data_IF_488055274535
#
_entry.id   IF_488055274535
#
_cell.length_a   1.000
_cell.length_b   1.000
_cell.length_c   1.000
_cell.angle_alpha   90.00
_cell.angle_beta   90.00
_cell.angle_gamma   90.00
#
_symmetry.space_group_name_H-M   'P 1'
#
loop_
_entity.id
_entity.type
_entity.pdbx_description
1 polymer ?
#
# COMPACT_ATOMS: atom_id res chain seq x y z
N UNK A 1 8.26 11.61 -30.34
CA UNK A 1 7.86 12.27 -29.27
C UNK A 1 7.51 11.60 -27.98
N UNK A 2 8.17 10.63 -27.22
CA UNK A 2 7.68 9.69 -26.31
C UNK A 2 6.45 10.38 -25.23
N UNK A 3 5.50 10.19 -25.50
CA UNK A 3 5.00 11.05 -24.07
C UNK A 3 4.94 10.21 -22.81
N UNK A 4 5.71 10.93 -22.18
CA UNK A 4 5.90 10.11 -20.59
C UNK A 4 4.54 10.15 -20.06
N UNK A 5 3.92 8.53 -19.84
CA UNK A 5 2.63 8.64 -19.15
C UNK A 5 2.93 8.58 -17.52
N UNK A 6 4.17 9.03 -17.04
CA UNK A 6 3.91 9.00 -16.29
C UNK A 6 3.88 10.28 -14.84
N UNK A 7 3.53 11.47 -15.87
CA UNK A 7 2.95 12.29 -15.13
C UNK A 7 1.21 12.82 -14.83
N UNK A 8 0.88 11.47 -15.06
CA UNK A 8 -0.54 11.84 -14.42
C UNK A 8 -0.94 11.20 -13.29
N UNK A 9 -0.18 10.82 -12.61
CA UNK A 9 -0.40 9.80 -10.92
C UNK A 9 0.37 10.89 -10.08
N UNK A 10 1.45 12.34 -10.21
CA UNK A 10 1.73 12.83 -9.62
C UNK A 10 0.80 13.91 -8.88
N UNK A 11 0.38 13.73 -7.36
CA UNK A 11 -0.31 14.34 -7.00
C UNK A 11 -1.93 14.44 -6.84
N UNK A 12 -2.20 13.53 -7.82
CA UNK A 12 -3.34 12.65 -6.87
C UNK A 12 -2.88 11.32 -6.19
N UNK A 13 -3.53 11.25 -5.07
CA UNK A 13 -3.44 9.87 -4.27
C UNK A 13 -4.10 8.67 -4.81
N UNK A 14 -3.41 8.25 -6.04
CA UNK A 14 -3.58 7.69 -6.95
C UNK A 14 -2.24 6.13 -7.62
N UNK A 15 -0.90 6.77 -7.03
CA UNK A 15 -0.11 6.16 -6.23
C UNK A 15 -0.80 4.61 -5.93
N UNK A 16 -0.48 3.63 -6.07
CA UNK A 16 -1.10 2.49 -5.42
C UNK A 16 -0.15 2.63 -4.38
N UNK A 17 -0.66 2.73 -2.97
CA UNK A 17 -0.32 2.51 -1.53
C UNK A 17 0.30 1.18 -1.42
N UNK A 18 -0.11 0.21 -2.10
CA UNK A 18 0.56 -1.14 -1.92
C UNK A 18 1.78 -0.92 -2.36
N UNK A 19 2.71 -0.33 -3.41
CA UNK A 19 3.86 -0.50 -4.68
C UNK A 19 4.49 0.61 -3.36
N UNK A 20 4.38 1.91 -2.95
CA UNK A 20 4.98 2.18 -2.28
C UNK A 20 5.42 1.49 -0.88
N UNK A 21 4.82 1.05 -0.20
CA UNK A 21 4.74 0.18 1.37
C UNK A 21 5.88 -1.12 1.03
N UNK A 22 5.49 -2.10 0.32
CA UNK A 22 6.13 -2.86 -0.42
C UNK A 22 7.76 -2.36 -1.20
N UNK A 23 7.65 -1.19 -1.43
CA UNK A 23 9.37 -0.90 -1.57
C UNK A 23 9.94 -0.31 -0.44
N UNK A 24 8.83 0.06 1.12
CA UNK A 24 9.50 0.25 2.40
C UNK A 24 10.19 -1.26 2.52
N UNK A 25 8.90 -2.17 2.57
CA UNK A 25 9.52 -3.49 3.06
C UNK A 25 10.74 -4.09 2.20
N UNK A 26 10.76 -3.93 0.70
CA UNK A 26 12.06 -4.13 0.31
C UNK A 26 13.35 -3.62 0.47
N UNK A 27 13.47 -2.24 0.97
CA UNK A 27 14.07 -1.88 1.99
C UNK A 27 14.56 -2.05 3.27
N UNK A 28 13.70 -2.55 3.87
CA UNK A 28 13.88 -3.27 5.35
C UNK A 28 14.97 -4.23 4.92
N UNK A 29 14.18 -4.98 4.04
CA UNK A 29 15.10 -6.49 4.25
C UNK A 29 16.53 -6.31 3.44
N UNK A 30 16.68 -5.27 2.85
CA UNK A 30 18.02 -4.38 2.37
C UNK A 30 18.85 -4.07 3.88
N UNK A 31 18.41 -3.77 4.53
CA UNK A 31 18.83 -3.20 5.65
C UNK A 31 18.86 -4.90 6.55
N UNK A 32 18.55 -5.91 6.37
CA UNK A 32 18.73 -6.95 7.08
C UNK A 32 17.76 -6.70 8.22
N UNK A 33 16.85 -6.56 8.07
CA UNK A 33 15.90 -5.95 9.26
C UNK A 33 14.15 -7.27 8.58
N UNK A 34 14.94 -8.04 8.72
CA UNK A 34 13.82 -8.85 7.93
C UNK A 34 12.52 -9.51 9.19
N UNK A 35 12.58 -9.77 10.35
CA UNK A 35 11.58 -9.56 11.05
C UNK A 35 10.19 -8.08 11.02
N UNK A 36 10.97 -7.14 10.62
CA UNK A 36 9.96 -5.97 10.62
C UNK A 36 9.53 -5.86 9.53
N UNK A 37 10.23 -6.05 8.21
CA UNK A 37 9.96 -6.09 6.38
C UNK A 37 8.44 -7.64 6.59
N UNK A 38 8.94 -8.82 6.88
CA UNK A 38 7.68 -9.54 7.37
C UNK A 38 6.44 -9.39 7.73
N UNK A 39 6.64 -8.66 9.19
CA UNK A 39 5.89 -8.25 9.90
C UNK A 39 4.74 -7.60 9.00
N UNK A 40 5.53 -6.53 8.27
CA UNK A 40 4.71 -5.62 7.64
C UNK A 40 4.11 -5.93 6.26
N UNK A 41 4.76 -6.59 5.50
CA UNK A 41 4.65 -7.41 4.43
C UNK A 41 3.43 -8.29 4.83
N UNK A 42 3.32 -9.24 5.93
CA UNK A 42 2.13 -9.86 6.40
C UNK A 42 0.80 -8.96 6.56
N UNK A 43 1.21 -7.96 6.97
CA UNK A 43 0.20 -7.18 7.38
C UNK A 43 -0.62 -6.55 5.95
N UNK A 44 0.16 -6.27 4.84
CA UNK A 44 0.19 -5.16 3.91
C UNK A 44 -0.62 -6.85 3.08
N UNK A 45 -0.62 -7.56 3.47
CA UNK A 45 -0.62 -9.14 2.25
C UNK A 45 -2.11 -9.32 2.93
N UNK A 46 -2.47 -9.17 4.54
CA UNK A 46 -3.61 -9.93 5.27
C UNK A 46 -4.99 -8.46 4.71
N UNK A 47 -4.47 -7.40 4.78
CA UNK A 47 -5.31 -6.37 4.27
C UNK A 47 -5.78 -6.36 3.03
N UNK A 48 -4.80 -6.67 2.06
CA UNK A 48 -4.88 -6.92 0.33
C UNK A 48 -5.91 -8.01 0.48
N UNK A 49 -6.05 -8.86 1.26
CA UNK A 49 -7.04 -10.19 1.00
C UNK A 49 -8.40 -10.06 1.66
N UNK A 50 -8.28 -9.06 2.68
CA UNK A 50 -9.90 -9.43 3.35
C UNK A 50 -10.46 -8.48 2.56
N UNK A 51 -9.72 -7.70 1.31
CA UNK A 51 -10.98 -6.72 0.17
C UNK A 51 -12.28 -5.93 0.78
N UNK A 52 -12.39 -5.70 1.88
CA UNK A 52 -13.22 -4.78 2.61
C UNK A 52 -13.22 -3.43 2.09
N UNK A 53 -11.97 -3.35 1.32
CA UNK A 53 -11.83 -1.64 0.71
C UNK A 53 -12.13 -1.80 -0.86
N UNK A 54 -13.38 -1.32 -0.98
CA UNK A 54 -14.05 -1.60 -2.69
C UNK A 54 -13.71 -0.01 -2.92
N UNK A 55 -12.90 -0.17 -3.70
CA UNK A 55 -12.27 1.31 -4.87
C UNK A 55 -13.58 2.26 -5.17
N UNK A 56 -13.79 3.06 -5.34
CA UNK A 56 -14.58 4.10 -5.64
C UNK A 56 -15.56 3.86 -7.51
N UNK A 57 -15.05 2.87 -7.57
CA UNK A 57 -15.27 2.29 -9.49
C UNK A 57 -16.02 0.54 -8.97
N UNK A 58 -16.45 0.24 -7.71
CA UNK A 58 -17.20 -0.86 -7.81
C UNK A 58 -18.06 -0.83 -6.66
N UNK A 59 -18.28 0.70 -6.25
CA UNK A 59 -19.10 0.97 -4.71
C UNK A 59 -18.88 1.13 -3.60
N UNK A 60 -17.04 1.28 -3.49
CA UNK A 60 -16.98 1.57 -2.09
C UNK A 60 -16.31 3.08 -1.86
N UNK A 61 -15.68 3.68 -1.00
CA UNK A 61 -15.48 5.35 -0.57
C UNK A 61 -14.06 4.37 0.10
N UNK A 62 -13.46 3.59 -0.34
CA UNK A 62 -11.87 3.46 0.62
C UNK A 62 -10.81 4.03 0.09
N UNK A 63 -10.09 5.03 0.55
CA UNK A 63 -8.77 6.11 0.33
C UNK A 63 -8.05 5.22 0.89
N UNK A 64 -6.63 5.47 0.21
CA UNK A 64 -5.67 5.21 0.69
C UNK A 64 -5.42 5.43 2.51
N UNK A 65 -5.68 6.58 2.93
CA UNK A 65 -5.96 6.58 4.30
C UNK A 65 -6.56 5.39 4.70
N UNK A 66 -7.96 4.72 4.38
CA UNK A 66 -8.39 3.76 4.97
C UNK A 66 -7.71 2.17 4.64
N UNK A 67 -6.78 1.99 3.85
CA UNK A 67 -5.80 1.31 3.52
C UNK A 67 -4.59 1.53 4.71
N UNK A 68 -4.21 2.32 4.58
CA UNK A 68 -3.09 2.86 5.81
C UNK A 68 -3.41 2.43 6.81
N UNK A 69 -4.89 2.79 8.03
CA UNK A 69 -5.51 2.81 9.01
C UNK A 69 -5.28 0.92 9.61
N UNK A 70 -6.08 0.22 7.86
CA UNK A 70 -6.41 -1.15 8.22
C UNK A 70 -4.88 -2.21 8.61
N UNK A 71 -3.83 -1.20 8.12
CA UNK A 71 -2.93 -1.80 8.05
C UNK A 71 -2.02 -1.59 9.36
N UNK A 72 -2.35 -0.17 10.02
CA UNK A 72 -2.04 -0.03 11.32
C UNK A 72 -2.63 -0.78 11.96
N UNK A 73 -3.92 -1.41 12.07
CA UNK A 73 -4.66 -2.35 13.30
C UNK A 73 -4.43 -3.48 13.10
N UNK A 74 -3.66 -3.92 11.96
CA UNK A 74 -2.99 -5.24 11.74
C UNK A 74 -2.19 -5.00 12.41
N UNK A 75 -1.31 -4.24 12.45
CA UNK A 75 -0.01 -4.15 13.00
C UNK A 75 -0.20 -4.15 14.78
N UNK A 76 -1.87 -3.66 15.68
CA UNK A 76 -1.50 -3.32 16.52
C UNK A 76 -1.74 -2.06 17.15
N UNK A 77 -1.47 -0.70 16.06
CA UNK A 77 -1.23 0.63 16.28
C UNK A 77 -3.16 0.95 16.31
#
# INVERSE_FOLDING_TARGET
GARHPFLTGAGRNIANPTAMLLCGVNLLQYLNLDTMAQRIENAISTVIKQQRIKTRDIGGYATQQDFLRSILKQLGY
#
